data_IF_255823584768
#
_entry.id   IF_255823584768
#
_cell.length_a   1.000
_cell.length_b   1.000
_cell.length_c   1.000
_cell.angle_alpha   90.00
_cell.angle_beta   90.00
_cell.angle_gamma   90.00
#
_symmetry.space_group_name_H-M   'P 1'
#
loop_
_entity.id
_entity.type
_entity.pdbx_description
1 polymer ?
#
# COMPACT_ATOMS: atom_id res chain seq x y z
N UNK A 1 9.69 11.25 21.01
CA UNK A 1 9.46 9.64 20.76
C UNK A 1 9.49 9.01 19.78
N UNK A 2 9.67 8.62 19.39
CA UNK A 2 9.98 7.22 17.97
C UNK A 2 8.65 6.80 17.47
N UNK A 3 8.12 8.04 16.52
CA UNK A 3 6.81 7.21 16.19
C UNK A 3 6.63 5.90 15.36
N UNK A 4 7.01 5.14 16.01
CA UNK A 4 7.05 3.51 15.41
C UNK A 4 5.72 3.46 15.09
N UNK A 5 5.46 2.94 14.12
CA UNK A 5 4.01 2.78 13.40
C UNK A 5 3.92 1.09 13.75
N UNK A 6 2.67 0.59 14.68
CA UNK A 6 2.92 -0.58 15.21
C UNK A 6 2.69 -1.78 14.06
N UNK A 7 3.24 -2.75 14.26
CA UNK A 7 3.45 -3.78 13.25
C UNK A 7 2.07 -4.04 12.95
N UNK A 8 1.48 -3.92 11.91
CA UNK A 8 0.20 -4.15 11.75
C UNK A 8 0.84 -5.55 10.55
N UNK A 9 0.22 -7.01 11.22
CA UNK A 9 0.12 -8.05 10.72
C UNK A 9 -1.34 -8.40 9.42
N UNK A 10 -1.01 -8.06 8.26
CA UNK A 10 -1.84 -8.01 7.61
C UNK A 10 -2.13 -9.33 6.64
N UNK A 11 -2.53 -10.76 6.83
CA UNK A 11 -2.85 -11.64 6.38
C UNK A 11 -3.11 -11.77 4.65
N UNK A 12 -2.33 -11.92 3.68
CA UNK A 12 -2.56 -12.13 2.33
C UNK A 12 -2.23 -13.51 1.77
N UNK A 13 -3.25 -13.66 0.78
CA UNK A 13 -3.04 -14.94 0.30
C UNK A 13 -1.41 -15.59 -0.20
N UNK A 14 -0.88 -16.34 -0.22
CA UNK A 14 0.12 -16.82 -1.09
C UNK A 14 0.62 -16.03 -2.61
N UNK A 15 -0.48 -15.95 -3.04
CA UNK A 15 -0.15 -15.25 -4.82
C UNK A 15 0.16 -13.83 -4.89
N UNK A 16 -0.67 -13.09 -3.70
CA UNK A 16 -0.77 -12.13 -3.55
C UNK A 16 0.63 -11.53 -2.95
N UNK A 17 1.09 -12.14 -2.11
CA UNK A 17 2.37 -12.33 -1.20
C UNK A 17 3.28 -11.85 -1.95
N UNK A 18 3.58 -13.36 -3.36
CA UNK A 18 4.30 -13.30 -4.57
C UNK A 18 4.51 -11.93 -5.52
N UNK A 19 3.37 -12.12 -5.93
CA UNK A 19 3.14 -10.85 -6.69
C UNK A 19 3.96 -9.62 -6.43
N UNK A 20 3.90 -9.32 -4.79
CA UNK A 20 3.51 -7.62 -3.87
C UNK A 20 5.19 -8.37 -3.97
N UNK A 21 5.72 -9.12 -3.49
CA UNK A 21 7.28 -9.54 -3.45
C UNK A 21 8.07 -8.95 -4.77
N UNK A 22 7.67 -9.87 -5.94
CA UNK A 22 8.49 -9.55 -7.28
C UNK A 22 8.58 -8.28 -6.98
N UNK A 23 7.00 -7.20 -7.45
CA UNK A 23 6.96 -5.77 -7.57
C UNK A 23 7.99 -5.12 -6.72
N UNK A 24 8.05 -5.24 -5.57
CA UNK A 24 8.85 -4.42 -4.41
C UNK A 24 10.50 -4.91 -5.08
N UNK A 25 10.60 -5.99 -5.33
CA UNK A 25 12.36 -6.01 -6.18
C UNK A 25 12.43 -5.17 -7.10
N UNK A 26 11.68 -5.29 -8.35
CA UNK A 26 11.63 -4.52 -9.24
C UNK A 26 11.45 -2.53 -8.99
N UNK A 27 10.27 -2.57 -7.88
CA UNK A 27 11.05 -1.13 -7.35
C UNK A 27 12.15 -0.75 -6.51
N UNK A 28 12.53 -1.86 -6.27
CA UNK A 28 14.22 -1.74 -5.69
C UNK A 28 13.60 -1.57 -3.97
N UNK A 29 12.20 -1.43 -3.63
CA UNK A 29 11.88 -1.05 -2.37
C UNK A 29 11.37 -2.80 -1.36
N UNK A 30 11.05 -1.90 0.22
CA UNK A 30 10.71 -3.65 0.82
C UNK A 30 9.37 -3.36 0.18
N UNK A 31 8.69 -5.02 0.84
CA UNK A 31 7.35 -5.35 0.81
C UNK A 31 6.13 -4.85 1.21
N UNK A 32 6.60 -4.45 2.55
CA UNK A 32 6.02 -3.36 3.60
C UNK A 32 5.66 -2.01 2.59
N UNK A 33 7.03 -0.78 2.37
CA UNK A 33 6.34 -0.16 1.36
C UNK A 33 5.82 0.13 0.50
N UNK A 34 5.79 -1.28 -0.24
CA UNK A 34 5.18 -1.08 -1.43
C UNK A 34 3.79 -1.34 -1.39
N UNK A 35 3.30 -2.30 -0.29
CA UNK A 35 2.07 -2.58 0.09
C UNK A 35 1.64 -1.08 0.61
N UNK A 36 2.48 -0.62 1.83
CA UNK A 36 1.82 1.27 2.04
C UNK A 36 1.68 2.25 0.79
N UNK A 37 2.45 1.78 -0.53
CA UNK A 37 2.35 3.03 -1.24
C UNK A 37 1.18 2.26 -2.00
N UNK A 38 0.93 1.16 -2.36
CA UNK A 38 -0.30 0.98 -3.40
C UNK A 38 -1.54 1.47 -2.60
N UNK A 39 -1.57 1.01 -1.26
CA UNK A 39 -2.83 1.55 -0.60
C UNK A 39 -3.04 2.98 0.12
N UNK A 40 -1.79 3.85 -0.01
CA UNK A 40 -1.79 5.43 0.10
C UNK A 40 -2.21 6.09 -1.86
N UNK A 41 -1.66 5.03 -2.45
CA UNK A 41 -2.28 5.98 -3.85
C UNK A 41 -3.84 5.57 -3.82
N UNK A 42 -4.15 4.19 -3.73
CA UNK A 42 -5.75 4.21 -3.62
C UNK A 42 -6.22 4.91 -2.79
N UNK A 43 -5.97 5.05 -1.58
CA UNK A 43 -6.87 6.12 -0.74
C UNK A 43 -6.59 7.30 -1.33
N UNK A 44 -5.90 7.61 -2.19
CA UNK A 44 -5.93 9.36 -2.49
C UNK A 44 -6.86 9.29 -3.84
N UNK A 45 -6.80 8.25 -4.42
CA UNK A 45 -7.82 7.69 -5.57
C UNK A 45 -9.09 8.39 -5.34
N UNK A 46 -8.98 7.53 -4.39
CA UNK A 46 -10.55 7.88 -3.65
C UNK A 46 -11.14 9.33 -3.18
N UNK A 47 -10.14 9.59 -3.02
CA UNK A 47 -10.45 10.80 -1.74
C UNK A 47 -10.69 11.73 -3.26
N UNK A 48 -9.41 11.87 -4.10
CA UNK A 48 -9.81 12.65 -5.51
C UNK A 48 -10.80 12.55 -6.31
N UNK A 49 -11.68 11.08 -6.33
CA UNK A 49 -12.89 11.03 -7.53
C UNK A 49 -14.34 11.57 -6.22
N UNK A 50 -14.08 11.23 -5.08
CA UNK A 50 -15.06 11.65 -4.30
C UNK A 50 -15.41 13.24 -4.25
N UNK A 51 -14.37 14.10 -4.44
CA UNK A 51 -14.34 15.30 -4.15
C UNK A 51 -15.19 15.83 -5.49
N UNK A 52 -14.58 14.93 -6.99
CA UNK A 52 -15.03 15.50 -8.34
C UNK A 52 -16.58 14.74 -8.69
N UNK A 53 -17.15 14.47 -7.79
CA UNK A 53 -18.82 13.99 -7.76
C UNK A 53 -19.66 15.06 -7.20
N UNK A 54 -18.89 16.01 -6.26
CA UNK A 54 -19.44 16.91 -5.76
C UNK A 54 -19.71 18.69 -6.00
N UNK A 55 -19.11 18.57 -7.44
CA UNK A 55 -18.67 19.69 -7.42
C UNK A 55 -19.58 19.92 -8.99
#
# INVERSE_FOLDING_TARGET
MSNQIPPTSIRLPEDLKRWLGHRAVDNGVSLTKEVLSILYSEMERERESNERTVA
#
